data_IF_723038936783
#
_entry.id   IF_723038936783
#
_cell.length_a   1.000
_cell.length_b   1.000
_cell.length_c   1.000
_cell.angle_alpha   90.00
_cell.angle_beta   90.00
_cell.angle_gamma   90.00
#
_symmetry.space_group_name_H-M   'P 1'
#
loop_
_entity.id
_entity.type
_entity.pdbx_description
1 polymer ?
#
# COMPACT_ATOMS: atom_id res chain seq x y z
N UNK A 1 -20.17 -13.71 16.77
CA UNK A 1 -19.75 -13.56 15.96
C UNK A 1 -18.47 -12.38 16.27
N UNK A 2 -17.66 -12.32 16.75
CA UNK A 2 -16.67 -11.79 17.14
C UNK A 2 -14.82 -12.53 16.57
N UNK A 3 -15.32 -13.85 16.21
CA UNK A 3 -14.13 -14.26 15.54
C UNK A 3 -13.65 -14.49 14.30
N UNK A 4 -14.16 -14.16 13.10
CA UNK A 4 -14.01 -13.58 11.79
C UNK A 4 -13.44 -11.88 11.79
N UNK A 5 -13.30 -11.46 12.46
CA UNK A 5 -12.45 -10.09 12.74
C UNK A 5 -11.20 -10.11 13.32
N UNK A 6 -10.56 -10.72 14.57
CA UNK A 6 -9.43 -11.71 14.72
C UNK A 6 -8.61 -12.11 13.34
N UNK A 7 -9.10 -12.79 12.57
CA UNK A 7 -8.39 -13.72 11.50
C UNK A 7 -8.42 -12.52 10.42
N UNK A 8 -8.78 -11.51 10.11
CA UNK A 8 -8.61 -10.30 9.03
C UNK A 8 -7.52 -9.57 9.63
N UNK A 9 -7.23 -9.10 11.07
CA UNK A 9 -6.58 -8.51 11.83
C UNK A 9 -5.16 -9.05 11.84
N UNK A 10 -4.81 -10.43 11.95
CA UNK A 10 -4.03 -10.92 11.79
C UNK A 10 -3.42 -11.63 10.45
N UNK A 11 -4.00 -11.78 9.47
CA UNK A 11 -3.75 -11.75 8.11
C UNK A 11 -2.76 -10.21 7.76
N UNK A 12 -3.69 -9.04 8.03
CA UNK A 12 -2.97 -7.94 8.09
C UNK A 12 -1.92 -7.61 8.17
N UNK A 13 -2.04 -8.02 9.96
CA UNK A 13 -0.13 -8.16 10.98
C UNK A 13 0.95 -8.99 10.51
N UNK A 14 0.29 -10.10 9.87
CA UNK A 14 1.14 -10.96 8.96
C UNK A 14 1.71 -10.33 7.66
N UNK A 15 0.84 -10.04 6.78
CA UNK A 15 1.07 -9.24 5.38
C UNK A 15 2.18 -8.08 5.69
N UNK A 16 1.83 -7.09 6.84
CA UNK A 16 2.37 -6.14 7.22
C UNK A 16 4.10 -6.42 7.71
N UNK A 17 4.18 -7.68 8.32
CA UNK A 17 4.88 -8.01 9.36
C UNK A 17 5.87 -8.50 8.19
N UNK A 18 5.47 -9.02 6.75
CA UNK A 18 6.26 -9.83 5.95
C UNK A 18 6.51 -8.58 5.00
N UNK A 19 5.72 -7.61 4.60
CA UNK A 19 6.07 -6.24 4.07
C UNK A 19 7.73 -5.65 4.80
N UNK A 20 7.30 -5.55 6.11
CA UNK A 20 8.27 -4.86 6.99
C UNK A 20 9.63 -5.85 7.00
N UNK A 21 9.58 -6.93 6.99
CA UNK A 21 11.18 -7.88 7.31
C UNK A 21 11.72 -8.10 5.93
N UNK A 22 10.43 -8.53 4.94
CA UNK A 22 11.46 -8.69 3.99
C UNK A 22 12.59 -7.84 2.98
N UNK A 23 12.56 -6.52 3.34
CA UNK A 23 13.82 -5.53 2.92
C UNK A 23 14.69 -5.51 3.82
N UNK A 24 14.89 -6.22 5.06
CA UNK A 24 16.18 -6.30 6.12
C UNK A 24 16.60 -7.45 5.63
N UNK A 25 15.91 -8.49 5.44
CA UNK A 25 15.97 -10.15 5.16
C UNK A 25 16.90 -10.21 3.97
N UNK A 26 16.11 -9.17 2.93
CA UNK A 26 16.47 -9.55 1.76
C UNK A 26 17.83 -8.80 1.28
N UNK A 27 17.79 -7.60 2.14
CA UNK A 27 19.75 -6.69 2.26
C UNK A 27 20.79 -7.55 2.63
N UNK A 28 19.85 -8.41 3.73
CA UNK A 28 20.99 -9.46 4.27
C UNK A 28 21.26 -10.78 3.02
N UNK A 29 20.39 -11.39 3.04
CA UNK A 29 20.74 -12.11 1.70
C UNK A 29 21.41 -12.20 1.15
N UNK A 30 21.42 -10.46 0.43
CA UNK A 30 22.18 -9.90 -0.35
C UNK A 30 23.64 -10.00 -0.09
N UNK A 31 24.15 -9.30 0.79
CA UNK A 31 25.41 -9.49 1.52
C UNK A 31 25.80 -10.54 1.44
N UNK A 32 25.13 -11.79 1.60
CA UNK A 32 26.16 -13.34 1.34
C UNK A 32 26.70 -13.32 -0.22
N UNK A 33 25.83 -12.13 -1.12
CA UNK A 33 26.40 -12.65 -2.12
C UNK A 33 27.30 -12.01 -2.65
N UNK A 34 28.14 -10.55 -1.77
CA UNK A 34 28.79 -9.94 -2.36
C UNK A 34 30.46 -10.34 -2.39
N UNK A 35 30.69 -9.75 -3.72
CA UNK A 35 31.71 -11.03 -4.06
C UNK A 35 33.39 -9.89 -3.87
N UNK A 36 34.40 -10.47 -3.42
CA UNK A 36 35.69 -9.59 -2.58
C UNK A 36 36.82 -10.24 -3.83
N UNK A 37 37.14 -9.26 -4.61
CA UNK A 37 38.40 -9.11 -5.26
C UNK A 37 39.91 -9.52 -4.44
N UNK A 38 39.88 -10.99 -4.87
CA UNK A 38 41.09 -11.09 -4.08
C UNK A 38 42.38 -11.26 -5.16
N UNK A 39 43.78 -11.18 -4.69
CA UNK A 39 44.99 -10.94 -5.80
C UNK A 39 46.12 -11.75 -5.32
N UNK A 40 46.48 -13.38 -5.76
CA UNK A 40 47.53 -14.30 -5.18
C UNK A 40 48.48 -13.98 -5.99
N UNK A 41 49.84 -14.05 -5.20
CA UNK A 41 51.15 -13.49 -5.86
C UNK A 41 51.46 -13.85 -6.95
N UNK A 42 50.93 -14.87 -7.66
CA UNK A 42 51.60 -15.14 -9.02
C UNK A 42 50.96 -15.44 -9.84
N UNK A 43 48.70 -15.15 -9.88
CA UNK A 43 47.84 -15.30 -10.23
C UNK A 43 47.23 -14.61 -11.05
N UNK A 44 46.44 -14.11 -11.59
CA UNK A 44 45.20 -12.88 -12.11
C UNK A 44 44.31 -12.77 -11.77
N UNK A 45 44.65 -11.80 -10.50
CA UNK A 45 43.13 -11.79 -8.82
C UNK A 45 42.15 -12.28 -9.78
N UNK A 46 41.29 -13.02 -8.80
CA UNK A 46 39.40 -12.92 -9.49
C UNK A 46 38.75 -12.62 -7.78
N UNK A 47 37.36 -12.79 -8.39
CA UNK A 47 36.28 -12.60 -7.62
C UNK A 47 35.77 -13.74 -6.58
N UNK A 48 35.77 -13.36 -5.57
CA UNK A 48 35.37 -14.88 -5.07
C UNK A 48 34.49 -13.99 -3.85
N UNK A 49 33.36 -15.03 -3.88
CA UNK A 49 32.39 -14.92 -2.79
C UNK A 49 32.68 -15.13 -1.46
N UNK A 50 32.33 -13.37 -0.77
CA UNK A 50 32.93 -13.04 0.49
C UNK A 50 32.59 -13.84 1.71
N UNK A 51 31.59 -15.16 1.68
CA UNK A 51 31.22 -16.15 2.58
C UNK A 51 32.36 -17.39 2.83
N UNK A 52 32.14 -17.31 1.05
CA UNK A 52 32.89 -19.02 1.07
C UNK A 52 34.06 -19.31 0.45
N UNK A 53 34.81 -18.20 0.23
CA UNK A 53 35.82 -18.16 -0.54
C UNK A 53 36.39 -19.22 -1.74
N UNK A 54 35.05 -20.19 -1.74
CA UNK A 54 34.82 -21.96 -2.51
C UNK A 54 34.72 -21.15 -4.13
N UNK A 55 33.60 -19.91 -4.06
CA UNK A 55 32.99 -20.02 -5.69
C UNK A 55 33.64 -18.61 -6.32
N UNK A 56 34.20 -19.07 -7.25
CA UNK A 56 34.61 -18.00 -8.37
C UNK A 56 33.14 -17.13 -8.68
N UNK A 57 33.09 -15.57 -8.42
CA UNK A 57 31.67 -15.23 -8.61
C UNK A 57 32.29 -14.76 -10.15
N UNK A 58 31.19 -14.06 -11.21
CA UNK A 58 30.90 -13.56 -12.66
C UNK A 58 31.03 -14.76 -13.68
N UNK A 59 31.32 -16.19 -13.02
CA UNK A 59 31.10 -17.62 -14.44
C UNK A 59 30.18 -17.88 -15.15
N UNK A 60 29.78 -17.79 -15.68
CA UNK A 60 28.92 -18.06 -17.04
C UNK A 60 27.56 -18.14 -16.89
N UNK A 61 26.88 -19.31 -15.92
CA UNK A 61 26.02 -19.59 -14.99
C UNK A 61 25.59 -18.43 -14.21
N UNK A 62 26.32 -17.68 -14.05
CA UNK A 62 25.58 -16.84 -13.17
C UNK A 62 24.72 -15.47 -13.77
N UNK A 63 25.09 -15.20 -14.71
CA UNK A 63 24.20 -14.65 -15.78
C UNK A 63 22.97 -15.07 -16.06
N UNK A 64 22.99 -16.01 -15.67
CA UNK A 64 21.38 -16.44 -16.20
C UNK A 64 20.75 -16.19 -15.27
N UNK A 65 21.17 -16.75 -14.04
CA UNK A 65 20.83 -16.36 -12.34
C UNK A 65 20.40 -15.06 -12.26
N UNK A 66 22.04 -14.00 -12.73
CA UNK A 66 21.39 -12.93 -12.28
C UNK A 66 19.34 -12.29 -13.27
N UNK A 67 19.75 -12.72 -14.93
CA UNK A 67 19.02 -12.37 -15.40
C UNK A 67 17.35 -13.04 -15.16
N UNK A 68 16.98 -13.98 -14.85
CA UNK A 68 16.00 -14.51 -13.54
C UNK A 68 15.68 -13.91 -12.90
N UNK A 69 16.58 -13.47 -12.09
CA UNK A 69 15.98 -12.89 -10.78
C UNK A 69 16.10 -11.23 -11.22
N UNK A 70 16.36 -10.75 -11.65
CA UNK A 70 15.95 -9.51 -12.41
C UNK A 70 14.86 -9.23 -13.23
N UNK A 71 14.21 -9.96 -14.24
CA UNK A 71 13.02 -10.35 -14.23
C UNK A 71 11.92 -10.78 -13.47
N UNK A 72 12.80 -11.79 -12.59
CA UNK A 72 11.42 -11.69 -11.04
C UNK A 72 10.81 -10.51 -10.77
N UNK A 73 12.10 -9.99 -10.27
CA UNK A 73 11.93 -8.25 -9.78
C UNK A 73 11.29 -7.60 -10.41
N UNK A 74 11.28 -7.23 -11.40
CA UNK A 74 10.45 -6.10 -12.41
C UNK A 74 9.39 -6.81 -12.27
N UNK A 75 8.92 -8.27 -12.48
CA UNK A 75 7.92 -8.54 -12.78
C UNK A 75 6.75 -8.54 -11.11
N UNK A 76 7.70 -8.57 -10.24
CA UNK A 76 6.91 -8.11 -8.83
C UNK A 76 6.73 -6.70 -8.25
N UNK A 77 7.69 -5.89 -8.56
CA UNK A 77 7.90 -4.50 -8.71
C UNK A 77 6.80 -3.91 -9.39
N UNK A 78 6.51 -4.38 -10.80
CA UNK A 78 5.42 -3.84 -11.44
C UNK A 78 4.22 -4.16 -11.49
N UNK A 79 4.49 -5.97 -11.58
CA UNK A 79 3.18 -6.97 -11.66
C UNK A 79 1.93 -6.35 -10.83
N UNK A 80 2.38 -6.74 -9.30
CA UNK A 80 1.29 -6.29 -8.19
C UNK A 80 0.76 -5.36 -8.60
N UNK A 81 1.20 -4.03 -8.24
CA UNK A 81 0.38 -2.70 -8.21
C UNK A 81 -0.14 -2.99 -9.54
N UNK A 82 -0.06 -3.05 -11.16
CA UNK A 82 -1.25 -3.31 -12.27
C UNK A 82 -2.27 -4.33 -12.15
N UNK A 83 -1.92 -5.43 -11.04
CA UNK A 83 -3.00 -6.96 -11.16
C UNK A 83 -3.81 -5.84 -10.00
N UNK A 84 -3.44 -5.27 -8.82
CA UNK A 84 -4.37 -4.35 -8.24
C UNK A 84 -5.38 -2.96 -8.75
N UNK A 85 -4.31 -2.70 -9.80
CA UNK A 85 -4.87 -1.03 -10.83
C UNK A 85 -5.86 -2.32 -11.56
N UNK A 86 -5.79 -2.99 -12.16
CA UNK A 86 -6.62 -4.08 -12.75
C UNK A 86 -8.08 -4.24 -12.04
N UNK A 87 -7.79 -4.75 -10.66
CA UNK A 87 -8.45 -5.16 -9.83
C UNK A 87 -9.62 -4.32 -9.76
N UNK A 88 -8.82 -2.91 -9.03
CA UNK A 88 -9.62 -2.16 -8.53
C UNK A 88 -10.50 -1.34 -9.81
N UNK A 89 -9.94 -1.11 -10.86
CA UNK A 89 -10.30 -0.89 -11.99
C UNK A 89 -11.96 -1.60 -12.52
N UNK A 90 -12.15 -2.79 -12.48
CA UNK A 90 -12.89 -3.89 -12.74
C UNK A 90 -13.73 -3.61 -11.92
N UNK A 91 -13.51 -3.64 -10.28
CA UNK A 91 -14.19 -3.66 -9.26
C UNK A 91 -15.33 -2.11 -9.31
N UNK A 92 -14.48 -1.08 -9.99
CA UNK A 92 -15.15 -0.05 -9.95
C UNK A 92 -16.38 0.43 -11.28
N UNK A 93 -15.93 -0.31 -12.40
CA UNK A 93 -16.92 -0.71 -13.56
C UNK A 93 -18.42 -1.46 -13.21
N UNK A 94 -18.47 -2.40 -11.95
CA UNK A 94 -19.39 -2.72 -11.57
C UNK A 94 -20.26 -1.60 -10.59
N UNK A 95 -21.27 -1.30 -11.46
CA UNK A 95 -22.26 -0.85 -10.29
C UNK A 95 -22.82 -1.60 -9.74
N UNK A 96 -23.34 -1.44 -8.31
CA UNK A 96 -24.37 -2.11 -7.26
C UNK A 96 -25.79 -1.47 -7.55
N UNK A 97 -26.78 -2.48 -8.22
CA UNK A 97 -28.27 -2.15 -8.27
C UNK A 97 -28.89 -2.80 -7.68
N UNK A 98 -30.05 -2.53 -7.23
CA UNK A 98 -31.30 -3.28 -6.52
C UNK A 98 -31.85 -3.65 -7.38
N UNK A 99 -32.61 -5.41 -7.77
CA UNK A 99 -33.28 -5.88 -8.22
C UNK A 99 -34.36 -6.56 -7.90
N UNK A 100 -35.54 -6.42 -7.49
CA UNK A 100 -36.54 -7.05 -6.53
C UNK A 100 -36.24 -7.20 -5.30
N UNK A 101 -35.54 -6.30 -4.66
CA UNK A 101 -34.71 -6.03 -3.11
C UNK A 101 -33.51 -6.81 -2.60
N UNK A 102 -32.80 -7.32 -4.08
CA UNK A 102 -31.54 -8.06 -4.16
C UNK A 102 -30.49 -7.07 -4.50
N UNK A 103 -29.73 -6.94 -3.94
CA UNK A 103 -28.42 -6.29 -4.71
C UNK A 103 -27.55 -7.04 -5.77
N UNK A 104 -27.51 -6.58 -7.22
CA UNK A 104 -26.93 -7.53 -8.00
C UNK A 104 -25.72 -6.08 -8.30
N UNK A 105 -24.91 -6.52 -8.85
CA UNK A 105 -23.47 -6.54 -9.57
C UNK A 105 -24.08 -6.24 -10.82
N UNK A 106 -24.22 -4.74 -11.52
CA UNK A 106 -23.95 -4.75 -13.02
C UNK A 106 -23.52 -4.31 -13.59
N UNK A 107 -22.75 -4.24 -14.48
CA UNK A 107 -21.76 -3.17 -15.33
C UNK A 107 -22.41 -1.93 -16.10
N UNK A 108 -21.76 -0.54 -15.87
CA UNK A 108 -22.13 0.14 -15.70
C UNK A 108 -22.54 0.82 -17.37
N UNK A 109 -22.12 -0.22 -18.36
CA UNK A 109 -22.04 -0.19 -19.46
C UNK A 109 -23.78 -0.95 -19.95
N UNK A 110 -24.05 -1.53 -19.09
CA UNK A 110 -25.55 -1.61 -19.26
C UNK A 110 -26.68 -0.88 -18.52
N UNK A 111 -26.35 0.27 -18.10
CA UNK A 111 -27.06 1.06 -17.28
C UNK A 111 -27.39 2.08 -18.33
N UNK A 112 -28.52 2.47 -18.92
CA UNK A 112 -29.19 3.20 -19.56
C UNK A 112 -29.60 4.87 -18.96
N UNK A 113 -29.15 5.65 -18.97
CA UNK A 113 -29.96 6.78 -18.37
C UNK A 113 -31.27 7.62 -19.39
N UNK A 114 -32.39 7.13 -19.29
CA UNK A 114 -32.93 7.87 -20.18
C UNK A 114 -33.22 9.20 -20.09
N UNK A 115 -34.14 9.70 -20.76
CA UNK A 115 -34.36 11.33 -20.61
C UNK A 115 -34.99 11.83 -19.64
N UNK A 116 -36.09 11.30 -19.36
CA UNK A 116 -36.58 11.36 -17.76
C UNK A 116 -35.85 11.33 -16.95
N UNK A 117 -34.45 10.64 -16.52
CA UNK A 117 -33.43 10.55 -15.74
C UNK A 117 -33.39 9.57 -14.82
N UNK A 118 -34.68 8.91 -15.61
CA UNK A 118 -34.36 7.71 -14.88
C UNK A 118 -33.34 6.85 -15.12
N UNK A 119 -32.98 5.02 -14.47
CA UNK A 119 -32.24 4.42 -15.12
C UNK A 119 -33.07 3.16 -15.35
N UNK A 120 -32.40 2.66 -16.95
CA UNK A 120 -32.67 1.18 -17.56
C UNK A 120 -32.04 0.05 -17.23
N UNK A 121 -32.06 -0.85 -17.05
CA UNK A 121 -31.36 -2.22 -17.43
C UNK A 121 -31.55 -2.65 -18.76
N UNK A 122 -29.79 -2.63 -19.10
CA UNK A 122 -30.87 -3.56 -20.73
C UNK A 122 -30.23 -5.23 -20.22
N UNK A 123 -31.64 -5.80 -20.45
CA UNK A 123 -31.49 -7.24 -20.44
C UNK A 123 -30.45 -8.02 -21.62
N UNK A 124 -29.07 -8.65 -21.61
CA UNK A 124 -28.73 -9.05 -23.01
C UNK A 124 -29.36 -10.01 -23.59
N UNK A 125 -30.06 -10.84 -23.00
CA UNK A 125 -30.66 -11.90 -23.73
C UNK A 125 -32.04 -11.44 -24.59
N UNK A 126 -32.45 -10.28 -24.00
CA UNK A 126 -33.60 -9.61 -24.50
C UNK A 126 -33.94 -8.84 -25.25
N UNK A 127 -33.09 -7.49 -24.96
CA UNK A 127 -32.71 -6.36 -25.16
C UNK A 127 -33.95 -5.50 -24.56
N UNK A 128 -34.92 -5.89 -23.31
CA UNK A 128 -36.03 -5.37 -23.08
C UNK A 128 -35.25 -4.41 -21.86
N UNK A 129 -35.66 -3.39 -21.64
CA UNK A 129 -35.54 -2.01 -20.90
C UNK A 129 -36.28 -2.39 -20.05
N UNK A 130 -35.23 -3.01 -18.64
CA UNK A 130 -35.69 -2.79 -17.42
C UNK A 130 -35.66 -1.72 -16.26
N UNK A 131 -37.05 -0.33 -15.96
CA UNK A 131 -36.54 0.51 -15.31
C UNK A 131 -36.17 -0.44 -13.95
N UNK A 132 -34.98 0.88 -13.24
CA UNK A 132 -34.47 0.24 -12.00
C UNK A 132 -34.24 1.30 -11.17
N UNK A 133 -34.62 1.27 -10.09
CA UNK A 133 -34.18 2.51 -9.36
C UNK A 133 -32.66 2.20 -8.79
N UNK A 134 -31.35 3.36 -9.45
CA UNK A 134 -30.19 2.64 -8.54
C UNK A 134 -30.44 2.89 -7.33
N UNK A 135 -29.85 2.01 -6.46
CA UNK A 135 -29.64 2.44 -4.79
C UNK A 135 -28.28 2.53 -4.80
N UNK A 136 -28.03 4.35 -4.92
CA UNK A 136 -26.85 5.46 -5.02
C UNK A 136 -26.54 4.78 -3.51
N UNK A 137 -26.76 3.86 -2.82
CA UNK A 137 -25.80 3.51 -1.54
C UNK A 137 -24.60 3.85 -1.46
N UNK A 138 -23.70 4.74 -0.80
CA UNK A 138 -22.34 4.46 0.00
C UNK A 138 -22.21 3.28 -0.64
N UNK A 139 -20.95 2.57 -0.72
CA UNK A 139 -20.08 1.63 -1.06
C UNK A 139 -20.11 0.63 0.46
N UNK A 140 -20.45 1.48 1.72
CA UNK A 140 -20.46 1.27 3.33
C UNK A 140 -21.55 0.38 3.72
N UNK A 141 -22.79 0.35 2.55
CA UNK A 141 -23.65 -0.89 2.98
C UNK A 141 -23.22 -2.47 2.55
N UNK A 142 -22.65 -3.41 3.84
CA UNK A 142 -22.44 -4.57 3.86
C UNK A 142 -23.45 -5.71 3.32
N UNK A 143 -22.92 -5.99 1.84
CA UNK A 143 -24.48 -7.42 1.73
C UNK A 143 -24.21 -8.28 2.39
N UNK A 144 -24.95 -8.98 2.31
CA UNK A 144 -24.65 -10.30 3.30
C UNK A 144 -25.26 -11.78 2.68
N UNK A 145 -24.59 -11.80 1.31
CA UNK A 145 -24.82 -12.80 0.56
C UNK A 145 -23.36 -13.72 -0.02
N UNK A 146 -23.35 -15.12 0.61
CA UNK A 146 -22.05 -15.97 0.25
C UNK A 146 -21.44 -15.41 -0.67
N UNK A 147 -20.38 -14.95 -0.11
CA UNK A 147 -19.32 -15.92 0.52
C UNK A 147 -18.18 -16.45 -0.93
N UNK A 148 -18.08 -15.71 -2.00
CA UNK A 148 -17.22 -15.84 -2.88
C UNK A 148 -16.81 -15.06 -3.25
N UNK A 149 -16.58 -13.78 -2.40
CA UNK A 149 -16.01 -12.44 -3.11
C UNK A 149 -14.42 -13.06 -2.78
N UNK A 150 -13.48 -13.10 -3.64
CA UNK A 150 -12.13 -13.68 -3.78
C UNK A 150 -11.41 -12.87 -3.15
N UNK A 151 -10.61 -13.93 -1.81
CA UNK A 151 -9.70 -12.28 -0.91
C UNK A 151 -9.56 -11.46 -1.32
N UNK A 152 -8.44 -11.58 -2.93
CA UNK A 152 -8.77 -10.38 -3.17
C UNK A 152 -9.85 -9.21 -3.14
N UNK A 153 -10.74 -9.00 -3.17
CA UNK A 153 -12.04 -8.17 -3.37
C UNK A 153 -11.99 -7.79 -2.26
N UNK A 154 -11.67 -8.45 -1.21
CA UNK A 154 -11.68 -8.04 -0.09
C UNK A 154 -10.70 -7.15 0.64
N UNK A 155 -9.18 -8.01 0.61
CA UNK A 155 -8.32 -6.88 0.46
C UNK A 155 -8.19 -5.35 -0.32
N UNK A 156 -8.30 -5.30 -1.42
CA UNK A 156 -8.74 -4.15 -2.34
C UNK A 156 -9.59 -3.39 -2.06
N UNK A 157 -10.67 -3.65 -1.09
CA UNK A 157 -11.71 -3.02 -0.13
C UNK A 157 -11.54 -2.22 0.94
N UNK A 158 -10.68 -3.19 1.73
CA UNK A 158 -10.17 -2.42 2.83
C UNK A 158 -9.20 -1.07 1.94
N UNK A 159 -8.51 -1.82 1.55
CA UNK A 159 -6.92 -0.59 0.72
C UNK A 159 -7.58 0.82 -0.06
N UNK A 160 -8.57 0.49 -0.66
CA UNK A 160 -9.36 1.50 -1.18
C UNK A 160 -10.51 2.22 -0.31
N UNK A 161 -10.97 1.90 0.61
CA UNK A 161 -11.62 2.49 1.53
C UNK A 161 -11.33 4.28 2.14
N UNK A 162 -10.30 4.02 2.20
CA UNK A 162 -9.48 5.70 2.75
C UNK A 162 -9.45 6.38 1.58
N UNK A 163 -9.91 6.43 0.54
CA UNK A 163 -9.29 7.32 -0.69
C UNK A 163 -10.66 7.74 -0.88
N UNK A 164 -10.62 9.17 -1.32
CA UNK A 164 -11.57 9.66 -2.33
C UNK A 164 -12.24 9.36 -3.67
N UNK A 165 -13.71 8.49 -3.58
CA UNK A 165 -13.89 7.68 -4.95
C UNK A 165 -13.24 8.18 -6.19
N UNK A 166 -13.13 9.48 -6.52
CA UNK A 166 -12.17 9.69 -7.95
C UNK A 166 -10.70 9.82 -8.00
N UNK A 167 -10.12 9.77 -6.51
CA UNK A 167 -8.80 8.94 -6.54
C UNK A 167 -8.05 7.78 -6.49
N UNK A 168 -9.70 6.60 -6.52
CA UNK A 168 -8.81 5.27 -6.04
C UNK A 168 -7.83 4.75 -6.84
N UNK A 169 -7.44 5.16 -7.91
CA UNK A 169 -5.97 4.72 -8.55
C UNK A 169 -4.58 5.24 -7.79
N UNK A 170 -4.96 5.85 -7.29
CA UNK A 170 -3.89 6.66 -6.41
C UNK A 170 -3.52 5.05 -5.18
N UNK A 171 -4.30 4.13 -4.72
CA UNK A 171 -4.37 2.84 -4.14
C UNK A 171 -2.91 2.62 -4.55
N UNK A 172 -3.12 2.25 -6.19
CA UNK A 172 -1.83 1.37 -7.43
C UNK A 172 -0.63 2.43 -7.50
N UNK A 173 -1.35 3.60 -7.17
CA UNK A 173 0.16 4.43 -7.39
C UNK A 173 0.91 4.49 -6.02
N UNK A 174 0.47 4.26 -4.95
CA UNK A 174 0.88 4.50 -3.61
C UNK A 174 1.98 2.95 -3.50
N UNK A 175 1.11 1.96 -3.65
CA UNK A 175 1.51 0.80 -3.79
C UNK A 175 3.15 0.69 -5.05
N UNK A 176 2.53 0.95 -6.29
CA UNK A 176 4.02 0.66 -7.02
C UNK A 176 5.24 1.83 -6.23
N UNK A 177 4.72 3.14 -5.53
CA UNK A 177 5.99 4.15 -5.08
C UNK A 177 6.44 2.53 -3.87
N UNK A 178 6.09 2.87 -3.10
CA UNK A 178 6.50 1.64 -2.09
C UNK A 178 7.44 0.36 -3.02
N UNK A 179 6.95 -0.53 -3.98
CA UNK A 179 7.48 -1.21 -4.95
C UNK A 179 9.36 -0.82 -5.20
N UNK A 180 8.78 0.58 -6.00
CA UNK A 180 9.73 1.43 -6.24
C UNK A 180 10.90 1.49 -5.39
N UNK A 181 10.38 2.45 -4.07
CA UNK A 181 11.06 2.10 -3.15
C UNK A 181 12.51 1.59 -2.69
N UNK A 182 11.97 0.10 -2.74
CA UNK A 182 12.32 -1.13 -2.06
C UNK A 182 13.23 -1.81 -3.38
N UNK A 183 12.22 -1.86 -4.53
CA UNK A 183 12.70 -3.13 -5.50
C UNK A 183 13.52 -2.28 -6.41
N UNK A 184 12.97 -1.32 -7.15
CA UNK A 184 13.87 -0.32 -7.98
C UNK A 184 14.78 0.25 -7.70
N UNK A 185 15.19 0.51 -6.07
CA UNK A 185 16.33 0.76 -5.24
C UNK A 185 17.29 -0.23 -5.36
N UNK A 186 16.97 -1.56 -5.50
CA UNK A 186 17.57 -2.26 -5.27
C UNK A 186 18.07 -2.86 -6.47
N UNK A 187 17.31 -2.63 -7.68
CA UNK A 187 18.15 -2.54 -8.87
C UNK A 187 19.02 -1.58 -9.36
N UNK A 188 18.92 -0.13 -9.04
CA UNK A 188 19.91 0.92 -9.08
C UNK A 188 20.91 0.68 -8.44
N UNK A 189 21.14 -0.14 -6.93
CA UNK A 189 22.18 -0.45 -6.48
C UNK A 189 22.97 -1.45 -7.08
N UNK A 190 22.42 -2.62 -7.58
CA UNK A 190 23.44 -3.45 -8.75
C UNK A 190 23.49 -2.55 -10.06
N UNK A 191 22.81 -2.26 -10.68
CA UNK A 191 23.34 -1.22 -11.85
C UNK A 191 24.27 -0.18 -11.99
N UNK A 192 24.51 0.42 -10.80
CA UNK A 192 25.15 1.58 -10.56
C UNK A 192 26.35 1.87 -9.36
N UNK A 193 25.62 2.06 -8.53
CA UNK A 193 26.06 2.30 -6.76
C UNK A 193 24.95 2.70 -6.01
N UNK A 194 25.44 1.92 -4.63
CA UNK A 194 24.50 2.56 -3.60
C UNK A 194 24.26 4.02 -3.47
N UNK A 195 24.80 4.97 -4.07
CA UNK A 195 24.89 6.32 -3.98
C UNK A 195 23.55 6.54 -5.03
N UNK A 196 23.79 6.22 -6.22
CA UNK A 196 22.48 6.41 -7.19
C UNK A 196 21.35 5.50 -6.77
N UNK A 197 21.27 4.85 -6.21
CA UNK A 197 20.07 3.92 -5.56
C UNK A 197 19.24 4.95 -4.50
N UNK A 198 19.58 5.34 -3.58
CA UNK A 198 19.66 6.86 -2.58
C UNK A 198 19.01 8.01 -3.49
N UNK A 199 20.04 8.38 -3.98
CA UNK A 199 19.31 9.65 -5.30
C UNK A 199 18.04 9.08 -6.14
N UNK A 200 17.77 7.79 -6.57
CA UNK A 200 16.23 7.40 -7.41
C UNK A 200 15.28 7.48 -6.25
N UNK A 201 15.47 6.93 -4.96
CA UNK A 201 14.76 6.69 -3.96
C UNK A 201 14.21 8.25 -3.42
N UNK A 202 14.71 8.62 -3.49
CA UNK A 202 14.60 10.50 -3.15
C UNK A 202 13.96 11.20 -4.57
N UNK A 203 13.82 10.64 -5.85
CA UNK A 203 13.38 11.16 -6.17
C UNK A 203 11.54 10.39 -6.78
N UNK A 204 11.79 9.05 -6.84
CA UNK A 204 10.33 8.89 -6.51
C UNK A 204 9.84 9.22 -5.26
N UNK A 205 10.49 9.69 -3.94
CA UNK A 205 9.19 10.23 -3.03
C UNK A 205 8.84 11.47 -3.00
N UNK A 206 9.76 12.29 -3.44
CA UNK A 206 9.61 13.55 -4.11
C UNK A 206 8.16 13.59 -4.97
N UNK A 207 8.39 13.01 -6.11
CA UNK A 207 7.41 12.84 -7.24
C UNK A 207 6.23 12.14 -6.45
N UNK A 208 6.19 11.63 -5.49
CA UNK A 208 4.95 11.09 -4.80
C UNK A 208 4.45 12.38 -3.73
N UNK A 209 5.23 13.19 -3.44
CA UNK A 209 5.08 14.07 -2.19
C UNK A 209 4.03 15.12 -3.11
N UNK A 210 4.84 15.68 -4.42
CA UNK A 210 3.80 16.61 -5.79
C UNK A 210 2.68 15.72 -5.62
N UNK A 211 2.73 14.53 -6.14
CA UNK A 211 1.25 13.73 -6.36
C UNK A 211 0.25 14.23 -5.24
N UNK A 212 1.24 13.40 -3.79
CA UNK A 212 -0.17 13.58 -2.73
C UNK A 212 -0.87 15.16 -2.44
N UNK A 213 0.22 16.01 -2.59
CA UNK A 213 -0.12 17.33 -2.26
C UNK A 213 -0.78 18.18 -3.66
N UNK A 214 -0.96 17.58 -4.31
CA UNK A 214 -1.75 18.11 -5.67
C UNK A 214 -3.08 17.37 -5.41
N UNK A 215 -2.89 15.92 -5.62
CA UNK A 215 -4.30 15.35 -5.42
C UNK A 215 -5.12 15.11 -4.24
N UNK A 216 -4.78 15.19 -2.73
CA UNK A 216 -5.39 14.98 -2.06
C UNK A 216 -6.30 13.86 -1.87
N UNK A 217 -5.56 12.75 -2.61
CA UNK A 217 -6.49 11.45 -2.46
C UNK A 217 -7.14 10.72 -1.38
N UNK A 218 -6.99 11.16 -0.10
CA UNK A 218 -7.89 10.50 0.87
C UNK A 218 -9.06 11.65 1.11
N UNK A 219 -9.97 10.43 1.65
CA UNK A 219 -10.91 11.38 2.09
C UNK A 219 -11.59 12.11 3.50
N UNK A 220 -10.24 11.72 4.23
CA UNK A 220 -10.06 12.76 5.44
C UNK A 220 -8.71 13.38 5.38
N UNK A 221 -9.21 14.88 5.24
CA UNK A 221 -7.92 15.54 5.17
C UNK A 221 -6.84 15.60 6.16
N UNK A 222 -7.51 15.04 7.20
CA UNK A 222 -6.29 14.55 8.29
C UNK A 222 -5.35 13.85 8.08
N UNK A 223 -5.40 12.22 7.01
CA UNK A 223 -4.72 11.40 6.25
C UNK A 223 -3.98 12.30 5.25
N UNK A 224 -4.62 13.49 4.60
CA UNK A 224 -3.94 14.00 3.74
C UNK A 224 -2.70 14.69 3.89
N UNK A 225 -3.10 15.85 4.91
CA UNK A 225 -1.80 15.83 5.81
C UNK A 225 -0.96 15.03 6.41
N UNK A 226 -1.40 14.10 7.19
CA UNK A 226 -0.63 13.18 7.58
C UNK A 226 0.65 12.66 6.75
N UNK A 227 0.15 11.96 5.34
CA UNK A 227 0.73 11.51 4.26
C UNK A 227 1.85 12.51 3.72
N UNK A 228 1.75 13.58 3.49
CA UNK A 228 2.87 14.59 3.72
C UNK A 228 3.53 14.51 4.42
N UNK A 229 3.47 14.94 5.70
CA UNK A 229 4.61 14.73 6.71
C UNK A 229 5.26 13.32 6.59
N UNK A 230 4.76 12.49 6.38
CA UNK A 230 5.88 11.25 6.48
C UNK A 230 6.69 11.41 5.36
N UNK A 231 5.81 11.93 3.88
CA UNK A 231 6.97 12.06 2.68
C UNK A 231 7.46 12.91 2.93
N UNK A 232 7.45 13.73 3.97
CA UNK A 232 8.68 14.84 4.11
C UNK A 232 9.56 14.44 4.91
N UNK A 233 9.27 13.46 6.12
CA UNK A 233 10.17 13.15 7.11
C UNK A 233 10.78 11.96 5.72
N UNK A 234 10.29 11.01 4.89
CA UNK A 234 10.90 10.37 4.97
C UNK A 234 12.03 10.73 3.51
N UNK A 235 12.32 12.53 2.90
CA UNK A 235 12.22 12.96 2.21
C UNK A 235 13.66 12.96 2.46
N UNK A 236 13.81 13.54 4.11
CA UNK A 236 14.65 14.26 4.48
C UNK A 236 15.81 13.27 5.00
N UNK A 237 15.04 11.85 5.84
CA UNK A 237 15.95 11.20 6.16
C UNK A 237 16.45 10.42 5.40
N UNK A 238 15.78 9.98 3.93
CA UNK A 238 17.11 9.76 2.19
C UNK A 238 18.32 11.21 1.53
N UNK A 239 17.79 12.48 2.03
CA UNK A 239 18.94 13.30 1.85
C UNK A 239 20.05 13.02 3.01
N UNK A 240 19.45 13.03 4.53
CA UNK A 240 20.81 12.61 5.35
C UNK A 240 21.41 11.41 5.36
N UNK A 241 20.45 10.01 4.57
CA UNK A 241 21.53 9.09 4.16
C UNK A 241 22.64 9.29 3.39
N UNK A 242 21.94 10.12 2.55
CA UNK A 242 23.47 10.92 1.23
C UNK A 242 24.61 11.23 2.04
N UNK A 243 24.13 12.30 2.58
CA UNK A 243 25.18 12.90 3.15
C UNK A 243 25.96 12.48 3.96
N UNK A 244 25.24 11.70 4.97
CA UNK A 244 26.08 10.39 5.40
C UNK A 244 27.41 9.84 4.42
N UNK A 245 26.90 9.37 4.12
CA UNK A 245 27.58 8.78 2.64
C UNK A 245 28.38 9.46 2.22
N UNK A 246 28.19 10.67 2.04
CA UNK A 246 29.61 11.65 1.37
C UNK A 246 30.60 11.83 2.39
N UNK A 247 30.47 12.16 3.83
CA UNK A 247 30.91 12.84 4.78
C UNK A 247 31.33 11.62 5.46
N UNK A 248 31.34 10.05 4.92
CA UNK A 248 32.22 8.85 5.75
C UNK A 248 33.74 8.84 4.94
N UNK A 249 33.64 9.36 3.72
CA UNK A 249 34.53 9.49 3.11
C UNK A 249 35.94 10.91 3.70
N UNK A 250 35.49 11.52 4.88
CA UNK A 250 36.11 12.77 5.31
C UNK A 250 36.61 12.86 6.79
N UNK A 251 36.26 11.99 7.41
CA UNK A 251 36.59 12.04 8.96
C UNK A 251 36.06 12.87 9.78
N UNK A 252 35.62 12.66 11.06
CA UNK A 252 35.31 13.72 12.37
C UNK A 252 33.71 13.87 11.79
N UNK A 253 33.48 15.17 10.77
CA UNK A 253 32.12 15.31 10.75
C UNK A 253 30.94 14.27 10.40
N UNK A 254 31.14 13.44 10.21
CA UNK A 254 30.02 12.04 10.17
C UNK A 254 29.00 11.85 11.43
N UNK A 255 29.51 12.08 12.59
CA UNK A 255 29.44 11.79 13.92
C UNK A 255 27.92 12.95 14.05
N UNK A 256 28.65 14.00 13.89
CA UNK A 256 27.38 15.49 14.11
C UNK A 256 26.49 15.19 13.53
N UNK A 257 26.39 15.08 11.85
CA UNK A 257 25.19 14.46 10.98
C UNK A 257 24.84 13.21 11.83
N UNK A 258 25.23 12.63 12.04
CA UNK A 258 24.65 11.15 12.54
C UNK A 258 23.77 11.59 13.80
N UNK A 259 24.43 12.50 14.75
CA UNK A 259 23.30 12.76 15.88
C UNK A 259 22.10 13.65 15.31
N UNK A 260 22.52 14.83 14.42
CA UNK A 260 21.23 15.64 13.70
C UNK A 260 20.65 14.17 13.64
N UNK A 261 20.71 13.83 12.79
CA UNK A 261 20.10 12.46 11.86
C UNK A 261 19.00 12.18 13.17
N UNK A 262 19.32 11.40 14.24
CA UNK A 262 18.71 10.79 15.17
C UNK A 262 17.63 11.52 15.96
N UNK A 263 17.86 12.99 15.94
CA UNK A 263 17.26 14.17 16.96
C UNK A 263 16.20 14.26 16.22
N UNK A 264 16.50 14.72 14.60
CA UNK A 264 15.31 14.77 13.74
C UNK A 264 14.07 14.10 13.59
N UNK A 265 14.63 12.62 13.60
CA UNK A 265 13.92 11.19 13.46
C UNK A 265 13.17 11.50 14.80
N UNK A 266 13.78 11.50 15.44
CA UNK A 266 12.54 11.15 16.85
C UNK A 266 11.67 12.26 17.48
N UNK A 267 12.08 13.56 17.01
CA UNK A 267 11.14 14.32 16.98
C UNK A 267 9.99 14.32 15.91
N UNK A 268 10.09 13.65 14.67
CA UNK A 268 9.20 12.87 13.28
C UNK A 268 8.60 11.94 13.96
N UNK A 269 9.14 10.94 14.76
CA UNK A 269 8.76 10.00 15.71
C UNK A 269 7.26 10.22 16.49
N UNK A 270 7.90 11.20 17.49
CA UNK A 270 7.48 11.52 18.67
C UNK A 270 5.66 12.70 18.06
N UNK A 271 5.88 13.32 16.91
CA UNK A 271 5.03 14.02 15.96
C UNK A 271 3.64 12.70 15.87
N UNK A 272 4.58 12.07 14.59
CA UNK A 272 3.59 10.77 14.59
C UNK A 272 3.44 9.94 15.25
N UNK A 273 3.61 9.93 16.54
CA UNK A 273 3.10 9.10 17.46
C UNK A 273 1.68 9.85 18.12
N UNK A 274 2.06 11.28 18.39
CA UNK A 274 0.96 12.29 18.94
C UNK A 274 -0.11 11.76 18.07
N UNK A 275 0.24 12.56 16.58
CA UNK A 275 -1.24 12.19 15.47
C UNK A 275 -1.60 10.88 15.90
N UNK A 276 -1.26 9.55 15.95
CA UNK A 276 -1.66 8.51 16.52
C UNK A 276 -2.81 8.52 17.16
N UNK A 277 -1.93 8.99 19.00
CA UNK A 277 -2.94 9.06 19.42
C UNK A 277 -4.28 9.76 19.34
N UNK A 278 -4.13 10.95 18.51
CA UNK A 278 -5.49 11.82 18.35
C UNK A 278 -6.21 10.89 17.50
N UNK A 279 -5.61 10.49 16.35
CA UNK A 279 -6.17 9.39 15.77
C UNK A 279 -7.02 8.17 16.42
N UNK A 280 -6.33 7.93 17.17
CA UNK A 280 -7.11 7.01 18.13
C UNK A 280 -8.15 7.29 19.37
N UNK A 281 -8.14 8.12 19.68
CA UNK A 281 -8.74 8.87 21.02
C UNK A 281 -10.21 9.20 20.29
N UNK A 282 -10.10 10.30 18.42
CA UNK A 282 -11.45 9.94 18.16
C UNK A 282 -12.08 9.03 17.47
N UNK A 283 -11.32 8.14 16.99
CA UNK A 283 -12.33 7.07 16.69
C UNK A 283 -12.79 5.82 17.99
N UNK A 284 -11.99 6.08 19.26
CA UNK A 284 -12.72 5.60 20.75
C UNK A 284 -13.77 6.41 20.75
N UNK A 285 -14.08 7.79 20.73
CA UNK A 285 -14.85 8.49 20.51
C UNK A 285 -16.73 8.33 19.99
N UNK A 286 -16.11 7.72 18.90
CA UNK A 286 -17.12 7.88 17.56
C UNK A 286 -17.42 6.16 17.86
N UNK A 287 -16.70 5.38 18.20
CA UNK A 287 -17.07 4.12 18.46
C UNK A 287 -18.04 4.13 19.82
N UNK A 288 -17.95 4.89 20.83
CA UNK A 288 -18.94 4.99 21.63
C UNK A 288 -19.87 5.75 21.99
N UNK A 289 -19.99 6.91 21.09
CA UNK A 289 -21.21 7.50 20.45
C UNK A 289 -21.85 6.89 19.73
N UNK A 290 -21.32 5.59 18.71
CA UNK A 290 -22.28 4.39 18.26
C UNK A 290 -23.23 3.59 18.76
N UNK A 291 -22.15 3.29 20.01
CA UNK A 291 -22.50 2.24 21.09
C UNK A 291 -24.06 3.04 21.63
N UNK A 292 -23.71 3.89 22.29
CA UNK A 292 -24.39 4.59 23.02
C UNK A 292 -26.42 4.84 22.55
N UNK A 293 -25.93 5.11 20.74
CA UNK A 293 -27.22 5.01 20.03
C UNK A 293 -27.74 3.65 20.27
N UNK A 294 -27.12 2.82 20.05
CA UNK A 294 -27.44 1.12 19.44
C UNK A 294 -27.92 0.95 21.17
N UNK A 295 -27.54 1.19 22.20
CA UNK A 295 -28.41 1.20 23.42
C UNK A 295 -29.56 1.52 23.91
N UNK A 296 -29.65 3.05 23.44
CA UNK A 296 -30.59 3.94 23.16
C UNK A 296 -31.87 3.18 22.16
N UNK A 297 -31.66 2.89 21.31
CA UNK A 297 -31.93 1.91 20.18
C UNK A 297 -33.07 0.45 20.84
N UNK A 298 -32.27 0.12 21.07
CA UNK A 298 -32.37 -1.33 21.93
C UNK A 298 -32.93 -0.77 23.31
N UNK A 299 -33.37 -0.25 24.25
CA UNK A 299 -33.96 0.05 25.01
C UNK A 299 -35.44 0.78 24.47
N UNK A 300 -35.57 1.69 24.03
CA UNK A 300 -36.83 2.12 23.09
C UNK A 300 -37.10 1.17 22.59
N UNK A 301 -36.71 -0.20 21.60
CA UNK A 301 -37.86 -1.49 21.53
C UNK A 301 -38.45 -1.91 22.31
N UNK A 302 -37.53 -2.06 23.79
CA UNK A 302 -38.17 -3.02 24.41
C UNK A 302 -39.00 -2.54 25.10
N UNK A 303 -39.03 -1.06 25.70
CA UNK A 303 -40.15 -0.11 25.68
C UNK A 303 -41.49 -0.57 24.73
N UNK A 304 -41.32 -0.73 23.94
CA UNK A 304 -42.38 -0.69 22.80
C UNK A 304 -43.65 -2.39 22.83
N UNK A 305 -42.72 -3.24 23.39
CA UNK A 305 -43.00 -4.70 23.49
C UNK A 305 -43.63 -4.73 24.77
N UNK A 306 -43.67 -3.96 25.43
CA UNK A 306 -44.09 -3.79 26.89
C UNK A 306 -45.47 -2.80 26.90
N UNK A 307 -46.08 -2.10 26.00
CA UNK A 307 -47.10 -1.32 25.73
C UNK A 307 -47.92 -2.26 25.15
N UNK A 308 -47.29 -3.06 24.28
CA UNK A 308 -48.75 -4.24 23.19
C UNK A 308 -48.95 -5.17 23.90
N UNK A 309 -48.44 -5.51 25.07
CA UNK A 309 -49.14 -6.62 26.21
C UNK A 309 -50.19 -6.42 26.90
#
# INVERSE_FOLDING_TARGET
MAFKDTWSMYLVLTSYVLLLVHPVVSTYMIQIFDCQFIQFRHDHGHYWLQESLREICFTGHWWLFASVSIFVLITFVLGLPVVLGVVTWTLRQNKVVMINGQKQYVWSSQLKKGDDGRWFLRNPKFGTLREVHPVISPLTGRPRTKMERSFLASVVEIYTASFKREYYWFASVDILRKFMQTGGAMLCKLAVSDGHAMVFVLIITMAALTAQGHCHPYADNANNVLQIFVFFNQCTTYVLCLERKYVDTGGSRGDMVGMVMIAMQLVLLLCTFMIILQVLRRRANTMFSNMAQVLHLRNAKDVHITINK
#
